data_IF_639189026315
#
_entry.id   IF_639189026315
#
_cell.length_a   1.000
_cell.length_b   1.000
_cell.length_c   1.000
_cell.angle_alpha   90.00
_cell.angle_beta   90.00
_cell.angle_gamma   90.00
#
_symmetry.space_group_name_H-M   'P 1'
#
loop_
_entity.id
_entity.type
_entity.pdbx_description
1 polymer ?
#
# COMPACT_ATOMS: atom_id res chain seq x y z
N UNK A 1 15.56 2.46 -13.56
CA UNK A 1 14.88 1.11 -12.58
C UNK A 1 14.24 1.44 -11.16
N UNK A 2 13.16 0.80 -10.79
CA UNK A 2 12.45 1.20 -9.75
C UNK A 2 13.35 0.09 -8.36
N UNK A 3 13.25 0.76 -7.37
CA UNK A 3 13.52 0.38 -6.17
C UNK A 3 12.50 -0.37 -5.40
N UNK A 4 12.38 -1.54 -5.43
CA UNK A 4 10.97 -1.90 -4.17
C UNK A 4 11.36 -2.33 -2.92
N UNK A 5 10.04 -1.24 -2.30
CA UNK A 5 10.58 -1.18 -0.89
C UNK A 5 9.36 -1.58 -0.17
N UNK A 6 9.60 -2.48 0.68
CA UNK A 6 8.77 -3.03 1.41
C UNK A 6 8.17 -1.66 2.58
N UNK A 7 6.94 -2.27 2.81
CA UNK A 7 6.52 -1.74 4.33
C UNK A 7 5.52 -3.39 4.90
N UNK A 8 5.21 -2.44 6.56
CA UNK A 8 4.85 -3.38 7.36
C UNK A 8 3.64 -2.73 7.75
N UNK A 9 2.35 -2.67 7.86
CA UNK A 9 1.06 -2.68 8.01
C UNK A 9 0.95 -2.71 10.11
N UNK A 10 1.23 -1.30 10.43
CA UNK A 10 1.18 -1.74 11.84
C UNK A 10 -0.47 -1.55 12.45
N UNK A 11 -1.00 -0.68 11.32
CA UNK A 11 -2.39 -0.11 12.15
C UNK A 11 -3.31 -0.52 10.82
N UNK A 12 -4.11 -1.69 11.04
CA UNK A 12 -5.13 -1.67 10.14
C UNK A 12 -5.53 -0.65 9.08
N UNK A 13 -5.45 -0.52 7.52
CA UNK A 13 -5.81 0.50 6.96
C UNK A 13 -6.80 0.04 5.99
N UNK A 14 -7.07 0.86 4.99
CA UNK A 14 -7.99 0.88 3.94
C UNK A 14 -7.40 0.91 2.63
N UNK A 15 -7.65 0.00 1.65
CA UNK A 15 -6.78 -0.07 0.32
C UNK A 15 -7.99 -0.39 -0.70
N UNK A 16 -8.05 0.24 -1.63
CA UNK A 16 -8.34 -0.20 -3.11
C UNK A 16 -8.50 -1.19 -3.76
N UNK A 17 -9.55 -1.98 -3.78
CA UNK A 17 -8.79 -3.55 -4.89
C UNK A 17 -9.71 -3.45 -5.89
N UNK A 18 -9.45 -3.96 -7.02
CA UNK A 18 -10.02 -3.64 -7.95
C UNK A 18 -10.52 -5.55 -8.38
N UNK A 19 -11.91 -5.63 -7.80
CA UNK A 19 -12.90 -6.98 -8.27
C UNK A 19 -14.19 -6.57 -9.09
N UNK A 20 -13.58 -7.88 -10.15
CA UNK A 20 -15.13 -7.85 -10.64
C UNK A 20 -14.92 -6.49 -11.60
N UNK A 21 -14.07 -6.03 -12.05
CA UNK A 21 -14.24 -4.08 -12.68
C UNK A 21 -14.21 -3.24 -12.21
N UNK A 22 -14.60 -3.14 -10.47
CA UNK A 22 -15.34 -2.08 -9.62
C UNK A 22 -14.16 -2.18 -9.07
N UNK A 23 -13.87 -0.91 -7.71
CA UNK A 23 -12.92 -0.73 -7.39
C UNK A 23 -13.47 -0.81 -5.76
N UNK A 24 -13.25 -1.71 -4.91
CA UNK A 24 -13.73 -2.03 -4.18
C UNK A 24 -12.88 -1.90 -1.93
N UNK A 25 -13.34 -0.97 -1.44
CA UNK A 25 -12.81 -1.01 -0.33
C UNK A 25 -12.61 -1.80 0.77
N UNK A 26 -11.27 -2.34 1.15
CA UNK A 26 -11.08 -3.83 2.05
C UNK A 26 -10.12 -2.69 3.17
N UNK A 27 -10.49 -3.74 4.16
CA UNK A 27 -8.92 -3.34 5.40
C UNK A 27 -7.70 -4.25 4.92
N UNK A 28 -6.76 -3.90 4.67
CA UNK A 28 -5.25 -4.26 5.25
C UNK A 28 -5.06 -4.34 6.36
N UNK A 29 -4.65 -5.77 7.06
CA UNK A 29 -4.99 -5.89 8.82
C UNK A 29 -3.40 -5.71 8.77
N UNK A 30 -3.13 -5.15 10.29
CA UNK A 30 -2.09 -5.34 10.76
C UNK A 30 -0.80 -6.66 10.76
N UNK A 31 -0.05 -5.94 10.62
CA UNK A 31 1.47 -6.95 10.24
C UNK A 31 1.49 -7.16 8.64
N UNK A 32 0.31 -6.71 7.68
CA UNK A 32 0.64 -7.08 6.63
C UNK A 32 1.71 -6.42 5.77
N UNK A 33 2.47 -7.04 4.60
CA UNK A 33 3.46 -6.42 4.35
C UNK A 33 3.44 -5.83 3.07
N UNK A 34 3.62 -4.72 2.02
CA UNK A 34 3.54 -4.27 1.08
C UNK A 34 4.58 -4.04 0.54
N UNK A 35 4.51 -4.14 -1.35
CA UNK A 35 5.37 -3.31 -1.83
C UNK A 35 5.04 -2.00 -2.48
N UNK A 36 6.06 -1.19 -2.68
CA UNK A 36 5.88 0.07 -3.36
C UNK A 36 7.00 0.08 -4.45
N UNK A 37 6.22 0.11 -5.81
CA UNK A 37 7.64 0.08 -6.43
C UNK A 37 8.51 1.52 -6.64
N UNK A 38 8.07 2.65 -5.79
CA UNK A 38 8.64 3.79 -6.22
C UNK A 38 8.42 4.39 -5.46
N UNK A 39 9.67 4.96 -4.47
CA UNK A 39 9.74 5.66 -3.10
C UNK A 39 9.32 6.60 -3.50
N UNK A 40 10.04 7.42 -4.28
CA UNK A 40 9.25 9.20 -4.54
C UNK A 40 7.58 9.00 -4.60
N UNK A 41 7.05 8.06 -4.73
CA UNK A 41 5.61 8.48 -4.31
C UNK A 41 4.73 8.55 -3.30
N UNK A 42 5.44 7.77 -2.38
CA UNK A 42 5.23 7.65 -1.21
C UNK A 42 5.37 9.23 -0.82
N UNK A 43 5.99 9.72 -0.59
CA UNK A 43 6.13 11.65 -0.48
C UNK A 43 5.02 12.05 -0.67
N UNK A 44 4.31 11.86 -1.83
CA UNK A 44 3.24 12.79 -2.41
C UNK A 44 1.62 12.06 -1.43
N UNK A 45 0.55 12.89 -1.49
CA UNK A 45 -0.39 12.87 -0.98
C UNK A 45 -1.11 12.40 -2.24
N UNK A 46 -1.19 11.39 -2.58
CA UNK A 46 -1.43 10.72 -3.52
C UNK A 46 -1.94 9.00 -3.37
N UNK A 47 -3.00 8.44 -4.22
CA UNK A 47 -3.19 7.41 -4.14
C UNK A 47 -2.36 6.47 -5.16
N UNK A 48 -1.67 5.81 -4.88
CA UNK A 48 -0.56 4.91 -4.98
C UNK A 48 -1.06 3.25 -5.43
N UNK A 49 -0.08 2.62 -5.70
CA UNK A 49 -0.20 1.50 -6.12
C UNK A 49 0.83 0.53 -5.75
N UNK A 50 0.22 -0.24 -4.77
CA UNK A 50 1.05 -1.49 -4.15
C UNK A 50 0.60 -2.98 -3.97
N UNK A 51 1.77 -3.70 -3.79
CA UNK A 51 1.38 -5.22 -4.41
C UNK A 51 1.38 -5.78 -3.09
N UNK A 52 0.63 -6.59 -2.40
CA UNK A 52 -0.38 -7.00 -1.13
C UNK A 52 -0.55 -8.28 -1.99
N UNK A 53 0.54 -9.65 -1.16
CA UNK A 53 -0.35 -10.87 -1.07
C UNK A 53 -0.33 -11.24 -2.57
N UNK A 54 0.70 -11.10 -3.71
CA UNK A 54 0.25 -11.45 -5.35
C UNK A 54 -1.14 -10.06 -6.00
N UNK A 55 -1.49 -9.65 -5.21
CA UNK A 55 -2.74 -8.44 -5.75
C UNK A 55 -2.49 -6.93 -5.54
N UNK A 56 -2.57 -6.17 -6.84
CA UNK A 56 -2.56 -5.02 -6.83
C UNK A 56 -3.40 -4.90 -6.68
N UNK A 57 -2.95 -3.62 -5.66
CA UNK A 57 -4.33 -2.53 -4.53
C UNK A 57 -3.66 -1.61 -4.16
N UNK A 58 -4.47 -0.44 -4.10
CA UNK A 58 -4.25 1.11 -4.57
C UNK A 58 -4.51 1.57 -2.87
N UNK A 59 -3.49 2.33 -2.41
CA UNK A 59 -3.55 2.99 -1.07
C UNK A 59 -3.42 4.14 -1.13
N UNK A 60 -3.61 5.21 0.18
CA UNK A 60 -3.32 6.18 0.29
C UNK A 60 -1.54 6.74 0.25
N UNK A 61 -0.91 7.33 -0.32
CA UNK A 61 0.57 7.42 0.15
C UNK A 61 0.30 7.61 1.93
N UNK A 62 -0.66 8.87 2.69
CA UNK A 62 -0.71 9.40 3.86
C UNK A 62 -0.99 8.10 4.73
N UNK A 63 -1.65 7.13 4.65
CA UNK A 63 -1.79 5.92 5.35
C UNK A 63 -0.62 5.36 5.45
N UNK A 64 -0.40 4.69 4.44
CA UNK A 64 1.24 3.94 4.45
C UNK A 64 2.20 4.82 5.17
N UNK A 65 2.49 6.24 5.06
CA UNK A 65 2.97 6.64 6.40
C UNK A 65 2.77 7.05 7.65
N UNK A 66 1.57 6.74 7.77
CA UNK A 66 1.12 7.31 9.47
C UNK A 66 0.88 5.56 10.08
N UNK A 67 0.83 4.41 9.15
CA UNK A 67 0.04 3.46 9.82
C UNK A 67 0.88 2.20 9.12
N UNK A 68 1.97 2.71 8.41
CA UNK A 68 3.01 1.43 8.13
C UNK A 68 4.49 1.83 8.50
N UNK A 69 5.47 1.06 8.15
CA UNK A 69 6.29 1.19 8.12
C UNK A 69 7.45 0.80 8.04
N UNK A 70 8.51 1.40 7.31
CA UNK A 70 9.53 1.09 6.44
C UNK A 70 10.33 -0.08 6.76
N UNK A 71 10.35 -0.82 6.21
CA UNK A 71 10.92 -2.33 6.43
C UNK A 71 13.04 -2.34 5.62
N UNK A 72 14.09 -2.26 6.55
CA UNK A 72 15.06 -1.96 5.50
C UNK A 72 15.44 -1.07 5.30
#
# INVERSE_FOLDING_TARGET
MGREIRFRINTPTIALFLEEGRQVARTIPGGAEVIVSDESTIQENKLLEVQWAEKRVRMFAQDLRARGEKLD
#
